data_IF_560434133174
#
_entry.id   IF_560434133174
#
_cell.length_a   1.000
_cell.length_b   1.000
_cell.length_c   1.000
_cell.angle_alpha   90.00
_cell.angle_beta   90.00
_cell.angle_gamma   90.00
#
_symmetry.space_group_name_H-M   'P 1'
#
loop_
_entity.id
_entity.type
_entity.pdbx_description
1 polymer ?
#
# COMPACT_ATOMS: atom_id res chain seq x y z
N UNK A 1 -4.50 -5.52 -11.59
CA UNK A 1 -3.86 -4.59 -10.05
C UNK A 1 -2.98 -5.43 -9.04
N UNK A 2 -1.22 -5.28 -9.03
CA UNK A 2 -0.98 -5.83 -8.16
C UNK A 2 -0.33 -5.49 -6.84
N UNK A 3 -0.77 -6.09 -5.62
CA UNK A 3 -0.69 -5.73 -3.95
C UNK A 3 0.70 -6.35 -3.58
N UNK A 4 1.87 -6.47 -2.79
CA UNK A 4 2.55 -6.56 -2.19
C UNK A 4 2.66 -8.01 -0.92
N UNK A 5 1.49 -7.93 -0.63
CA UNK A 5 1.29 -9.12 0.51
C UNK A 5 1.88 -8.95 1.70
N UNK A 6 3.00 -8.52 2.02
CA UNK A 6 3.81 -8.19 2.84
C UNK A 6 4.94 -6.59 2.76
N UNK A 7 3.79 -5.61 2.60
CA UNK A 7 4.67 -4.53 2.40
C UNK A 7 4.62 -4.05 3.92
N UNK A 8 6.35 -3.75 3.86
CA UNK A 8 6.88 -3.07 4.96
C UNK A 8 7.38 -1.73 4.62
N UNK A 9 7.68 -0.70 5.26
CA UNK A 9 8.42 0.47 5.08
C UNK A 9 9.92 0.44 4.80
N UNK A 10 10.28 -0.45 5.37
CA UNK A 10 11.41 -1.18 4.98
C UNK A 10 11.98 -1.21 3.15
N UNK A 11 10.80 -1.87 2.33
CA UNK A 11 10.54 -1.93 1.05
C UNK A 11 10.24 -0.76 0.22
N UNK A 12 10.25 0.35 1.30
CA UNK A 12 10.25 1.16 0.10
C UNK A 12 11.30 2.49 0.17
N UNK A 13 11.67 2.35 -0.93
CA UNK A 13 12.78 3.56 -1.27
C UNK A 13 12.27 4.95 -1.94
N UNK A 14 12.91 5.88 -1.42
CA UNK A 14 12.66 7.11 -1.90
C UNK A 14 13.89 7.22 -3.53
N UNK A 15 13.69 7.17 -4.50
CA UNK A 15 14.35 7.81 -5.63
C UNK A 15 14.28 8.83 -6.34
N UNK A 16 14.63 9.95 -6.42
CA UNK A 16 14.94 11.48 -7.61
C UNK A 16 13.39 11.85 -6.67
N UNK A 17 13.35 11.75 -6.02
CA UNK A 17 11.36 12.42 -5.14
C UNK A 17 10.29 11.56 -6.03
N UNK A 18 10.69 10.34 -5.99
CA UNK A 18 9.38 9.09 -6.45
C UNK A 18 9.49 8.24 -5.52
N UNK A 19 8.41 7.63 -4.80
CA UNK A 19 8.57 6.09 -4.19
C UNK A 19 8.41 5.36 -4.75
N UNK A 20 9.24 4.21 -4.58
CA UNK A 20 9.86 3.27 -5.47
C UNK A 20 9.85 1.72 -4.57
N UNK A 21 8.55 1.14 -5.10
CA UNK A 21 8.95 -0.92 -3.94
C UNK A 21 9.39 -0.97 -4.81
N UNK A 22 10.33 -2.07 -3.60
CA UNK A 22 11.23 -3.04 -4.11
C UNK A 22 10.90 -4.38 -3.37
N UNK A 23 11.80 -5.18 -3.84
CA UNK A 23 11.26 -6.72 -3.18
C UNK A 23 10.19 -7.45 -3.54
N UNK A 24 9.58 -7.22 -4.87
CA UNK A 24 8.63 -7.84 -5.51
C UNK A 24 8.10 -9.34 -5.28
N UNK A 25 9.09 -10.79 -5.21
CA UNK A 25 9.03 -11.77 -4.94
C UNK A 25 7.29 -12.38 -4.50
N UNK A 26 6.88 -11.19 -3.48
CA UNK A 26 5.50 -11.75 -2.84
C UNK A 26 4.40 -10.87 -3.66
N UNK A 27 4.34 -10.34 -4.61
CA UNK A 27 3.56 -9.79 -5.41
C UNK A 27 2.11 -10.65 -5.56
N UNK A 28 1.25 -10.28 -4.92
CA UNK A 28 -0.12 -11.04 -4.66
C UNK A 28 -0.88 -10.05 -5.84
N UNK A 29 -1.33 -10.52 -7.15
CA UNK A 29 -2.28 -10.31 -7.67
C UNK A 29 -3.64 -9.90 -6.84
N UNK A 30 -3.95 -8.59 -6.65
CA UNK A 30 -5.26 -8.04 -5.93
C UNK A 30 -6.80 -8.50 -6.50
N UNK A 31 -6.43 -8.52 -7.80
CA UNK A 31 -7.48 -8.75 -8.83
C UNK A 31 -8.09 -10.55 -8.88
N UNK A 32 -6.67 -11.07 -9.03
CA UNK A 32 -6.56 -12.53 -9.34
C UNK A 32 -6.94 -13.35 -7.99
N UNK A 33 -6.23 -12.53 -6.68
CA UNK A 33 -6.42 -13.25 -5.39
C UNK A 33 -7.53 -12.79 -5.08
N UNK A 34 -8.82 -14.04 -4.76
CA UNK A 34 -9.61 -13.63 -3.56
C UNK A 34 -9.63 -12.76 -2.17
N UNK A 35 -8.18 -13.12 -1.59
CA UNK A 35 -7.87 -12.43 -0.77
C UNK A 35 -6.86 -11.29 -0.96
N UNK A 36 -6.81 -10.57 -2.04
CA UNK A 36 -5.97 -9.57 -2.45
C UNK A 36 -6.20 -8.13 -1.65
N UNK A 37 -7.76 -7.81 -1.94
CA UNK A 37 -8.15 -6.55 -0.60
C UNK A 37 -7.92 -6.54 0.35
N UNK A 38 -7.63 -7.92 1.44
CA UNK A 38 -6.51 -7.86 2.46
C UNK A 38 -5.85 -7.62 2.94
N UNK A 39 -4.60 -8.16 1.90
CA UNK A 39 -3.74 -7.82 1.58
C UNK A 39 -3.19 -6.52 1.52
N UNK A 40 -4.20 -5.81 0.61
CA UNK A 40 -4.18 -4.04 0.42
C UNK A 40 -4.62 -3.49 1.05
N UNK A 41 -5.22 -3.77 2.02
CA UNK A 41 -5.60 -3.27 3.63
C UNK A 41 -4.78 -2.84 4.25
N UNK A 42 -4.17 -4.28 4.82
CA UNK A 42 -3.10 -4.54 5.78
C UNK A 42 -1.90 -3.73 5.46
N UNK A 43 -0.85 -3.62 4.20
CA UNK A 43 -0.14 -3.15 3.28
C UNK A 43 -0.06 -1.28 3.39
N UNK A 44 -1.31 -0.91 3.19
CA UNK A 44 -1.61 0.81 3.81
C UNK A 44 -1.62 0.94 4.64
N UNK A 45 -2.39 0.47 5.52
CA UNK A 45 -2.32 0.72 7.22
C UNK A 45 -1.15 0.29 7.78
N UNK A 46 0.19 -0.53 7.27
CA UNK A 46 1.30 -0.44 7.88
C UNK A 46 2.20 0.49 7.60
N UNK A 47 2.15 0.95 6.05
CA UNK A 47 2.87 2.41 5.65
C UNK A 47 2.36 3.54 6.17
N UNK A 48 1.17 3.81 6.03
CA UNK A 48 0.37 5.29 6.96
C UNK A 48 0.19 5.03 8.71
N UNK A 49 0.40 4.16 9.11
CA UNK A 49 0.90 4.39 11.00
C UNK A 49 2.56 4.84 10.94
N UNK A 50 3.36 4.12 9.52
CA UNK A 50 4.54 4.63 9.60
C UNK A 50 5.33 6.00 9.71
N UNK A 51 4.20 6.44 8.35
CA UNK A 51 4.41 8.00 8.16
C UNK A 51 3.49 8.95 8.54
N UNK A 52 2.55 8.55 9.27
CA UNK A 52 1.62 9.02 10.65
C UNK A 52 2.99 9.40 11.98
N UNK A 53 3.50 8.24 12.41
CA UNK A 53 4.46 8.47 13.19
C UNK A 53 5.33 9.45 12.78
N UNK A 54 5.97 9.88 11.93
CA UNK A 54 7.34 10.60 11.38
C UNK A 54 6.61 11.89 11.30
N UNK A 55 5.10 12.40 11.47
CA UNK A 55 4.76 13.50 11.25
C UNK A 55 4.14 13.80 10.24
N UNK A 56 3.65 12.91 8.80
CA UNK A 56 2.61 13.12 8.16
C UNK A 56 1.05 13.45 8.74
N UNK A 57 0.45 14.90 8.18
CA UNK A 57 -0.77 14.65 8.63
C UNK A 57 -1.33 13.71 8.85
N UNK A 58 -2.74 13.35 9.50
CA UNK A 58 -3.44 12.27 9.75
C UNK A 58 -4.07 12.36 8.45
N UNK A 59 -4.75 13.51 8.04
CA UNK A 59 -5.65 13.43 6.61
C UNK A 59 -4.77 12.86 5.59
N UNK A 60 -3.81 12.97 5.06
CA UNK A 60 -2.89 12.40 4.63
C UNK A 60 -2.07 10.75 4.89
N UNK A 61 -2.59 10.50 5.78
CA UNK A 61 -2.18 8.93 6.24
C UNK A 61 -3.39 8.17 6.91
N UNK A 62 -4.70 8.14 6.43
CA UNK A 62 -6.27 7.72 6.97
C UNK A 62 -5.75 6.61 5.56
N UNK A 63 -5.97 5.34 6.32
CA UNK A 63 -5.43 3.82 5.78
C UNK A 63 -6.93 3.77 5.10
N UNK A 64 -7.55 3.99 5.15
CA UNK A 64 -9.32 3.72 4.57
C UNK A 64 -9.33 4.59 3.51
N UNK A 65 -8.93 6.02 3.54
CA UNK A 65 -9.44 6.66 2.14
C UNK A 65 -7.95 6.16 1.23
N UNK A 66 -7.14 5.51 1.45
CA UNK A 66 -5.88 5.43 0.89
C UNK A 66 -6.19 4.03 0.04
N UNK A 67 -6.87 2.68 0.81
CA UNK A 67 -7.30 1.50 0.51
C UNK A 67 -8.44 1.52 -0.47
N UNK A 68 -9.32 2.71 -0.28
CA UNK A 68 -10.35 2.86 -1.21
C UNK A 68 -9.66 3.53 -2.74
N UNK A 69 -8.99 4.51 -2.48
CA UNK A 69 -8.43 4.76 -4.03
C UNK A 69 -7.49 4.07 -4.31
N UNK A 70 -6.63 3.26 -3.96
CA UNK A 70 -6.21 1.92 -4.53
C UNK A 70 -6.56 0.79 -5.29
N UNK A 71 -8.47 0.65 -4.86
CA UNK A 71 -8.97 -0.14 -5.10
C UNK A 71 -9.47 0.03 -6.40
N UNK A 72 -10.28 1.36 -6.59
CA UNK A 72 -10.67 1.94 -7.25
C UNK A 72 -9.74 2.15 -8.62
N UNK A 73 -8.50 2.62 -8.35
CA UNK A 73 -7.15 2.42 -9.26
C UNK A 73 -6.79 0.87 -9.87
N UNK A 74 -6.94 0.35 -9.08
CA UNK A 74 -6.68 -0.96 -9.16
C UNK A 74 -7.68 -1.87 -10.25
N UNK A 75 -9.15 -1.08 -10.55
CA UNK A 75 -10.49 -1.57 -11.38
C UNK A 75 -11.64 -2.49 -10.26
N UNK A 76 -11.24 -2.20 -9.04
CA UNK A 76 -11.30 -3.40 -8.25
C UNK A 76 -12.79 -2.75 -7.76
N UNK A 77 -14.07 -2.96 -7.93
CA UNK A 77 -15.60 -2.36 -7.69
C UNK A 77 -16.23 -3.05 -6.22
#
# INVERSE_FOLDING_TARGET
GLAHGDLSPYNLLVHAGRLVLIDLPQVVDVVANPQGPEFLARDVRVVATWFAARGLPAADADPAALSALLLREAGIR
#
